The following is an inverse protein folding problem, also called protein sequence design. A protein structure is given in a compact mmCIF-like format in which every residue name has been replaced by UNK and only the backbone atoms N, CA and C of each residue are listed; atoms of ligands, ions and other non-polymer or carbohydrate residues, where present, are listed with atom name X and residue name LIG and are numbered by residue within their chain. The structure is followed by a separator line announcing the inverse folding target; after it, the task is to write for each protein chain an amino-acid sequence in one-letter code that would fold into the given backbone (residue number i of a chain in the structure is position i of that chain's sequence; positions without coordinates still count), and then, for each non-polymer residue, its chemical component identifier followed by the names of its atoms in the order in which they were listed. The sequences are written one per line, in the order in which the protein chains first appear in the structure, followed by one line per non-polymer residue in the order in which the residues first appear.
data_IF_684380730562
#
_entry.id   IF_684380730562
#
_cell.length_a   1.000
_cell.length_b   1.000
_cell.length_c   1.000
_cell.angle_alpha   90.00
_cell.angle_beta   90.00
_cell.angle_gamma   90.00
#
_symmetry.space_group_name_H-M   'P 1'
#
loop_
_entity.id
_entity.type
_entity.pdbx_description
1 polymer ?
#
# COMPACT_ATOMS: atom_id res chain seq x y z
N UNK A 1 -40.93 22.71 -16.76
CA UNK A 1 -40.88 23.02 -15.67
C UNK A 1 -39.61 22.28 -15.05
N UNK A 2 -38.58 23.17 -15.48
CA UNK A 2 -38.08 24.17 -14.38
C UNK A 2 -37.69 24.12 -13.30
N UNK A 3 -36.65 24.13 -12.29
CA UNK A 3 -36.34 24.03 -10.96
C UNK A 3 -35.63 22.92 -10.70
N UNK A 4 -34.33 22.83 -9.98
CA UNK A 4 -33.53 22.15 -9.09
C UNK A 4 -31.84 21.78 -9.89
N UNK A 5 -31.15 22.83 -10.04
CA UNK A 5 -29.87 22.76 -10.30
C UNK A 5 -29.43 23.95 -10.16
N UNK A 6 -29.04 24.72 -7.70
CA UNK A 6 -28.01 26.10 -8.06
C UNK A 6 -28.12 25.75 -6.57
N UNK A 7 -27.11 25.09 -5.68
CA UNK A 7 -26.81 25.35 -4.32
C UNK A 7 -25.35 24.57 -4.78
N UNK A 8 -24.07 24.64 -4.80
CA UNK A 8 -22.55 24.83 -4.22
C UNK A 8 -21.45 25.12 -5.39
N UNK A 9 -21.92 27.11 -4.99
CA UNK A 9 -21.20 27.27 -5.50
C UNK A 9 -21.20 29.06 -4.99
N UNK A 10 -20.79 28.71 -3.81
CA UNK A 10 -20.10 30.22 -2.90
C UNK A 10 -19.65 30.29 -1.91
N UNK A 11 -18.41 29.95 -1.11
CA UNK A 11 -18.12 30.93 -0.13
C UNK A 11 -16.20 30.77 -0.45
N UNK A 12 -16.02 31.61 -1.22
CA UNK A 12 -14.54 32.20 -1.45
C UNK A 12 -14.77 33.66 -2.12
N UNK A 13 -15.29 34.36 -1.33
CA UNK A 13 -14.52 36.34 -1.73
C UNK A 13 -15.16 36.93 -1.02
N UNK A 14 -14.05 37.23 0.35
CA UNK A 14 -13.98 38.34 1.03
C UNK A 14 -12.72 38.52 2.05
N UNK A 15 -11.84 39.64 1.64
CA UNK A 15 -10.98 39.57 2.87
C UNK A 15 -9.55 40.17 2.60
N UNK A 16 -9.59 41.14 1.31
CA UNK A 16 -8.79 42.13 1.43
C UNK A 16 -8.92 43.03 2.34
N UNK A 17 -7.83 43.05 3.51
CA UNK A 17 -7.69 43.92 4.19
C UNK A 17 -5.71 43.95 4.19
N UNK A 18 -5.70 45.30 3.93
CA UNK A 18 -4.39 46.23 3.45
C UNK A 18 -3.64 46.13 4.97
N UNK A 19 -2.40 44.93 4.87
CA UNK A 19 -1.30 44.61 6.18
C UNK A 19 -0.25 45.70 4.98
N UNK A 20 0.25 46.21 6.14
CA UNK A 20 1.51 47.02 5.88
C UNK A 20 2.83 46.45 6.06
N UNK A 21 3.63 46.50 4.48
CA UNK A 21 4.85 45.72 4.54
C UNK A 21 5.75 46.63 5.75
N UNK A 22 6.27 45.82 6.48
CA UNK A 22 7.07 45.78 7.54
C UNK A 22 8.09 44.76 7.00
N UNK A 23 8.97 45.27 6.70
CA UNK A 23 10.85 44.47 6.11
C UNK A 23 11.04 43.62 7.31
N UNK A 24 10.50 42.60 7.40
CA UNK A 24 10.85 41.43 8.64
C UNK A 24 12.27 41.01 7.23
N UNK A 25 13.46 41.13 8.48
CA UNK A 25 14.49 40.20 7.91
C UNK A 25 14.92 38.64 7.66
N UNK A 26 14.34 37.97 6.32
CA UNK A 26 14.01 36.97 6.04
C UNK A 26 15.10 36.15 7.28
N UNK A 27 14.75 35.54 8.37
CA UNK A 27 15.25 34.62 8.90
C UNK A 27 15.59 32.92 7.83
N UNK A 28 16.36 32.50 7.70
CA UNK A 28 16.44 31.68 6.49
C UNK A 28 15.42 30.61 7.53
N UNK A 29 14.94 30.00 6.85
CA UNK A 29 14.46 28.80 7.48
C UNK A 29 14.62 27.99 7.58
N UNK A 30 15.44 27.43 8.78
CA UNK A 30 16.40 26.47 8.82
C UNK A 30 15.93 25.17 8.34
N UNK A 31 16.65 24.34 6.91
CA UNK A 31 15.95 23.71 6.60
C UNK A 31 15.83 21.99 7.06
N UNK A 32 15.00 21.45 7.77
CA UNK A 32 14.67 20.51 8.40
C UNK A 32 15.41 19.27 7.53
N UNK A 33 16.36 18.59 7.91
CA UNK A 33 16.78 17.57 6.83
C UNK A 33 15.86 16.51 6.77
N UNK A 34 15.22 16.02 8.00
CA UNK A 34 14.17 15.06 8.26
C UNK A 34 13.18 15.29 7.43
N UNK A 35 12.85 16.04 6.54
CA UNK A 35 11.40 16.64 6.19
C UNK A 35 12.17 16.52 4.63
N UNK A 36 13.03 17.32 4.45
CA UNK A 36 13.33 17.28 3.27
C UNK A 36 13.92 15.52 2.51
N UNK A 37 14.04 14.59 3.83
CA UNK A 37 14.91 13.34 2.94
C UNK A 37 12.82 12.78 3.45
N UNK A 38 12.09 13.03 3.82
CA UNK A 38 10.83 12.42 4.07
C UNK A 38 10.45 12.92 2.07
N UNK A 39 10.31 14.03 1.85
CA UNK A 39 9.60 14.49 0.75
C UNK A 39 10.44 13.66 -0.36
N UNK A 40 12.01 13.41 -0.42
CA UNK A 40 12.65 12.90 -0.98
C UNK A 40 12.10 11.37 -1.42
N UNK A 41 11.63 10.90 -0.37
CA UNK A 41 11.12 9.67 -0.31
C UNK A 41 9.71 8.95 -0.65
N UNK A 42 9.31 10.15 -0.56
CA UNK A 42 7.72 10.46 -0.83
C UNK A 42 7.76 10.73 -2.50
N UNK A 43 8.45 11.47 -3.26
CA UNK A 43 8.13 11.50 -4.31
C UNK A 43 9.02 10.06 -5.15
N UNK A 44 10.03 9.79 -4.74
CA UNK A 44 10.79 8.26 -5.41
C UNK A 44 10.22 7.96 -5.45
N UNK A 45 9.10 6.69 -4.50
CA UNK A 45 8.08 6.38 -4.31
C UNK A 45 7.03 6.36 -5.28
N UNK A 46 6.64 8.01 -5.29
CA UNK A 46 5.28 7.69 -6.34
C UNK A 46 5.87 7.90 -7.84
N UNK A 47 7.27 7.93 -8.42
CA UNK A 47 7.61 8.27 -9.31
C UNK A 47 8.10 6.73 -9.22
N UNK A 48 8.39 6.11 -9.10
CA UNK A 48 9.35 4.50 -8.81
C UNK A 48 7.96 3.47 -9.33
N UNK A 49 6.45 3.78 -8.33
CA UNK A 49 5.50 3.09 -8.54
C UNK A 49 5.16 3.06 -9.88
N UNK A 50 4.98 4.26 -10.30
CA UNK A 50 4.20 4.65 -11.91
C UNK A 50 5.20 4.06 -12.99
N UNK A 51 6.76 4.68 -12.57
CA UNK A 51 7.45 4.23 -13.81
C UNK A 51 8.51 3.04 -14.12
N UNK A 52 7.94 2.41 -12.52
CA UNK A 52 9.13 1.36 -12.25
C UNK A 52 10.51 1.76 -11.89
N UNK A 53 11.22 0.73 -11.39
CA UNK A 53 12.62 2.00 -10.84
C UNK A 53 13.58 2.28 -11.34
N UNK A 54 13.80 1.28 -12.87
CA UNK A 54 14.82 1.75 -13.53
C UNK A 54 14.51 3.20 -14.38
N UNK A 55 13.16 3.07 -14.81
CA UNK A 55 12.78 4.28 -15.55
C UNK A 55 12.46 5.40 -14.95
N UNK A 56 12.49 5.20 -13.58
CA UNK A 56 11.87 6.81 -12.71
C UNK A 56 13.15 7.92 -12.62
N UNK A 57 12.94 8.53 -13.37
CA UNK A 57 13.69 9.86 -13.34
C UNK A 57 13.65 10.79 -12.26
N UNK A 58 15.34 11.19 -12.01
CA UNK A 58 15.56 11.66 -11.07
C UNK A 58 15.27 13.11 -10.96
N UNK A 59 15.61 14.04 -11.86
CA UNK A 59 14.96 15.31 -11.87
C UNK A 59 13.23 15.34 -11.63
N UNK A 60 12.41 14.26 -11.81
CA UNK A 60 11.07 14.02 -11.54
C UNK A 60 11.18 14.33 -9.94
N UNK A 61 11.60 13.33 -9.78
CA UNK A 61 11.68 13.33 -8.08
C UNK A 61 12.18 14.72 -7.26
N UNK A 62 13.09 15.31 -7.71
CA UNK A 62 13.67 16.34 -7.10
C UNK A 62 12.67 17.20 -7.30
N UNK A 63 12.05 17.48 -8.65
CA UNK A 63 11.12 18.75 -8.88
C UNK A 63 9.36 18.06 -8.13
N UNK A 64 8.86 16.95 -7.96
CA UNK A 64 7.80 17.07 -7.24
C UNK A 64 8.00 17.12 -5.53
N UNK A 65 9.62 16.76 -5.19
CA UNK A 65 10.17 16.96 -3.86
C UNK A 65 10.03 18.31 -3.32
N UNK A 66 10.33 19.07 -4.38
CA UNK A 66 10.75 20.92 -4.54
C UNK A 66 12.02 21.00 -3.83
N UNK A 67 13.20 19.50 -4.06
CA UNK A 67 14.23 20.08 -3.59
C UNK A 67 15.79 19.97 -5.02
N UNK A 68 17.08 20.39 -4.37
CA UNK A 68 17.92 20.34 -5.50
C UNK A 68 18.63 18.70 -5.37
N UNK A 69 19.57 19.24 -6.85
CA UNK A 69 20.00 17.43 -6.71
C UNK A 69 21.51 17.55 -5.45
N UNK A 70 21.83 18.57 -5.23
CA UNK A 70 22.36 18.35 -3.68
C UNK A 70 22.03 18.03 -2.64
N UNK A 71 20.50 18.53 -2.24
CA UNK A 71 19.84 17.73 -0.93
C UNK A 71 19.89 16.51 -1.33
N UNK A 72 19.35 16.21 -2.46
CA UNK A 72 19.83 14.17 -2.73
C UNK A 72 20.57 13.88 -2.32
N UNK A 73 21.72 14.43 -3.11
CA UNK A 73 22.96 13.43 -2.57
C UNK A 73 23.72 13.72 -1.54
N UNK A 74 23.06 14.71 -0.29
CA UNK A 74 23.44 14.60 0.70
C UNK A 74 22.80 13.27 1.93
N UNK A 75 21.40 13.18 1.26
CA UNK A 75 20.84 12.16 1.90
C UNK A 75 21.55 10.49 1.33
N UNK A 76 21.64 10.33 0.18
CA UNK A 76 21.83 9.09 -0.69
C UNK A 76 22.58 9.09 -1.81
N UNK A 77 23.50 8.32 -1.34
CA UNK A 77 24.64 8.22 -2.26
C UNK A 77 24.64 7.86 -3.73
N UNK A 78 23.56 7.18 -4.05
CA UNK A 78 22.86 7.39 -5.50
C UNK A 78 21.73 6.91 -5.58
N UNK A 79 20.99 6.23 -6.36
CA UNK A 79 19.77 6.10 -7.12
C UNK A 79 19.26 4.71 -6.76
N UNK A 80 20.30 3.95 -6.13
CA UNK A 80 19.68 2.50 -5.70
C UNK A 80 19.39 2.85 -3.90
N UNK A 81 20.47 3.45 -3.25
CA UNK A 81 20.46 3.78 -2.08
C UNK A 81 18.88 4.76 -1.67
N UNK A 82 18.59 5.37 -2.82
CA UNK A 82 17.20 5.89 -2.25
C UNK A 82 16.35 5.35 -2.51
N UNK A 83 16.40 4.14 -3.25
CA UNK A 83 15.35 3.04 -4.27
C UNK A 83 15.06 2.52 -2.56
N UNK A 84 16.64 1.58 -2.23
CA UNK A 84 16.62 0.70 -0.84
C UNK A 84 15.64 1.41 0.59
N UNK A 85 15.99 2.70 0.85
CA UNK A 85 15.11 3.30 1.53
C UNK A 85 13.83 3.29 1.07
N UNK A 86 13.37 3.34 -0.13
CA UNK A 86 12.21 3.64 -0.75
C UNK A 86 11.28 2.18 -0.22
N UNK A 87 11.90 0.56 -0.35
CA UNK A 87 11.53 -0.51 -0.12
C UNK A 87 11.28 -0.33 1.23
N UNK A 88 12.52 -0.02 1.93
CA UNK A 88 12.52 -0.48 3.72
C UNK A 88 11.76 0.41 4.52
N UNK A 89 11.35 1.71 4.30
CA UNK A 89 10.45 2.99 4.97
C UNK A 89 8.96 2.71 4.47
N UNK A 90 8.84 3.04 2.79
CA UNK A 90 7.84 3.57 2.60
C UNK A 90 6.93 2.14 1.82
N UNK A 91 7.36 0.90 1.16
CA UNK A 91 6.87 0.10 1.23
C UNK A 91 6.72 -1.03 2.12
N UNK A 92 7.20 -1.16 3.23
CA UNK A 92 7.98 -1.93 4.47
C UNK A 92 6.61 -1.43 5.21
N UNK A 93 6.22 -0.14 5.51
CA UNK A 93 5.59 0.34 5.87
C UNK A 93 3.89 0.70 5.90
N UNK A 94 4.08 0.36 4.28
CA UNK A 94 2.67 0.55 4.01
C UNK A 94 1.87 -0.82 3.95
N UNK A 95 3.27 -2.30 3.72
CA UNK A 95 2.81 -3.25 3.79
C UNK A 95 2.59 -3.78 5.35
N UNK A 96 3.50 -3.77 6.32
CA UNK A 96 2.90 -3.95 7.76
C UNK A 96 1.50 -2.61 8.32
N UNK A 97 1.02 -1.47 7.85
CA UNK A 97 0.17 -0.91 8.28
C UNK A 97 -1.27 -1.92 8.18
N UNK A 98 -1.02 -2.24 6.59
CA UNK A 98 -2.33 -2.86 5.95
C UNK A 98 -2.58 -4.81 6.14
N UNK A 99 -1.19 -5.42 6.22
CA UNK A 99 -1.59 -6.69 5.91
C UNK A 99 -0.62 -7.20 7.75
N UNK A 100 0.44 -6.64 8.24
CA UNK A 100 0.70 -7.13 8.97
C UNK A 100 0.31 -7.01 10.80
N UNK A 101 -0.05 -5.85 10.81
CA UNK A 101 -0.51 -4.91 12.26
C UNK A 101 -2.05 -5.43 12.29
N UNK A 102 -2.86 -5.52 11.11
CA UNK A 102 -4.38 -5.88 11.55
C UNK A 102 -4.48 -7.24 12.17
N UNK A 103 -4.03 -8.18 11.62
CA UNK A 103 -3.37 -9.72 12.22
C UNK A 103 -2.78 -9.82 13.02
N UNK A 104 -2.14 -8.98 13.92
CA UNK A 104 -1.68 -8.93 15.23
C UNK A 104 -3.02 -8.96 16.28
N UNK A 105 -3.08 -10.38 16.83
CA UNK A 105 -3.72 -10.31 17.78
C UNK A 105 -5.19 -10.49 17.39
N UNK A 106 -5.09 -10.77 16.23
CA UNK A 106 -6.86 -10.78 15.40
C UNK A 106 -7.91 -12.12 16.25
N UNK A 107 -9.10 -11.68 16.85
CA UNK A 107 -9.85 -12.58 17.15
C UNK A 107 -10.30 -13.71 15.93
N UNK A 108 -10.53 -13.64 15.20
CA UNK A 108 -10.56 -13.99 13.96
C UNK A 108 -10.09 -13.48 12.79
N UNK A 109 -9.02 -14.36 11.84
CA UNK A 109 -8.16 -14.03 11.22
C UNK A 109 -8.61 -13.48 9.35
N UNK A 110 -10.14 -14.47 9.75
CA UNK A 110 -10.68 -14.44 8.47
C UNK A 110 -11.77 -13.47 8.06
N UNK A 111 -12.48 -12.80 8.53
CA UNK A 111 -12.85 -11.37 8.87
C UNK A 111 -11.67 -10.48 8.59
N UNK A 112 -10.56 -10.49 9.80
CA UNK A 112 -9.55 -9.30 9.01
C UNK A 112 -9.07 -9.50 7.90
N UNK A 113 -8.59 -10.67 7.02
CA UNK A 113 -8.47 -10.59 5.56
C UNK A 113 -9.44 -10.14 4.56
N UNK A 114 -10.80 -11.21 4.77
CA UNK A 114 -12.04 -10.05 4.50
C UNK A 114 -11.74 -8.86 4.23
N UNK A 115 -12.17 -7.75 5.29
CA UNK A 115 -11.93 -6.67 5.27
C UNK A 115 -10.57 -5.85 4.31
N UNK A 116 -9.30 -6.57 4.64
CA UNK A 116 -9.01 -5.97 3.60
C UNK A 116 -8.81 -6.18 2.38
N UNK A 117 -8.89 -7.23 1.67
CA UNK A 117 -9.06 -7.45 0.54
C UNK A 117 -10.19 -6.50 -0.37
N UNK A 118 -11.68 -6.71 0.79
CA UNK A 118 -13.00 -5.55 0.54
C UNK A 118 -12.53 -4.03 0.53
N UNK A 119 -11.67 -3.65 1.37
CA UNK A 119 -10.61 -2.65 1.06
C UNK A 119 -10.22 -2.09 0.28
N UNK A 120 -9.17 -2.75 -1.04
CA UNK A 120 -8.76 -2.54 -1.89
C UNK A 120 -9.23 -1.85 -3.20
N UNK A 121 -9.14 -0.98 -3.52
CA UNK A 121 -9.33 0.50 -4.55
C UNK A 121 -9.71 -0.24 -5.78
N UNK A 122 -11.03 0.00 -6.22
CA UNK A 122 -11.10 -0.46 -7.35
C UNK A 122 -11.21 0.37 -8.83
N UNK A 123 -10.74 1.51 -8.43
CA UNK A 123 -10.49 2.40 -9.37
C UNK A 123 -9.48 2.56 -10.37
N UNK A 124 -9.53 2.85 -11.48
CA UNK A 124 -8.87 2.16 -12.82
C UNK A 124 -7.09 2.68 -12.21
N UNK A 125 -6.98 3.92 -11.88
CA UNK A 125 -5.39 4.76 -11.65
C UNK A 125 -4.92 3.92 -10.43
N UNK A 126 -5.25 3.07 -9.79
CA UNK A 126 -4.85 2.33 -8.50
C UNK A 126 -4.79 0.85 -9.47
N UNK A 127 -5.60 0.48 -9.77
CA UNK A 127 -5.55 -0.80 -10.85
C UNK A 127 -4.22 -0.85 -11.61
N UNK A 128 -4.51 0.34 -12.86
CA UNK A 128 -3.31 0.09 -13.59
C UNK A 128 -2.27 0.37 -12.77
N UNK A 129 -1.61 1.39 -11.58
CA UNK A 129 -0.38 1.29 -10.43
C UNK A 129 0.15 -0.26 -9.84
N UNK A 130 -1.00 -1.00 -9.94
CA UNK A 130 -0.40 -2.72 -9.50
C UNK A 130 0.06 -1.88 -7.54
N UNK A 131 0.29 -3.13 -7.23
CA UNK A 131 1.14 -3.60 -6.15
C UNK A 131 2.80 -3.26 -6.13
N UNK A 132 3.12 -1.84 -5.60
CA UNK A 132 5.00 -1.39 -5.26
C UNK A 132 5.79 -2.35 -4.81
N UNK A 133 5.11 -3.34 -3.97
CA UNK A 133 6.06 -4.23 -3.68
C UNK A 133 6.64 -5.39 -4.39
N UNK A 134 5.12 -6.41 -5.55
CA UNK A 134 5.05 -6.82 -6.53
C UNK A 134 5.83 -6.21 -7.75
N UNK A 135 5.09 -5.38 -8.12
CA UNK A 135 6.01 -4.34 -9.46
C UNK A 135 8.21 -4.04 -9.11
N UNK A 136 8.06 -3.58 -8.05
CA UNK A 136 9.76 -3.90 -7.57
C UNK A 136 10.29 -4.89 -7.60
N UNK A 137 9.42 -6.11 -6.70
CA UNK A 137 10.27 -7.54 -6.94
C UNK A 137 10.24 -8.07 -8.66
N UNK A 138 9.18 -7.92 -9.27
CA UNK A 138 9.41 -8.16 -10.74
C UNK A 138 10.64 -8.00 -11.31
N UNK A 139 10.91 -6.50 -11.02
CA UNK A 139 11.73 -5.59 -11.95
C UNK A 139 12.93 -5.62 -11.36
N UNK A 140 13.22 -5.87 -9.99
CA UNK A 140 14.59 -5.68 -10.10
C UNK A 140 15.30 -7.11 -8.72
N UNK A 141 14.17 -8.01 -8.69
CA UNK A 141 15.07 -9.51 -7.95
C UNK A 141 16.57 -10.10 -9.31
N UNK A 142 15.70 -10.00 -10.26
CA UNK A 142 16.59 -10.66 -11.32
C UNK A 142 18.15 -10.22 -11.45
N UNK A 143 18.30 -8.76 -10.75
CA UNK A 143 19.32 -7.59 -11.52
C UNK A 143 20.06 -6.92 -10.33
N UNK A 144 19.38 -6.66 -9.13
CA UNK A 144 19.92 -5.97 -7.72
C UNK A 144 19.83 -6.83 -6.47
N UNK A 145 20.58 -7.50 -6.61
CA UNK A 145 21.14 -8.51 -4.74
C UNK A 145 20.44 -7.83 -3.63
N UNK A 146 20.44 -6.25 -3.18
CA UNK A 146 20.08 -5.41 -2.33
C UNK A 146 18.68 -5.40 -2.53
N UNK A 147 18.04 -5.38 -3.69
CA UNK A 147 16.54 -5.15 -4.00
C UNK A 147 16.00 -6.21 -3.72
N UNK A 148 16.03 -7.07 -4.40
CA UNK A 148 16.16 -9.18 -4.27
C UNK A 148 15.89 -9.54 -2.72
N UNK A 149 17.03 -9.10 -1.87
CA UNK A 149 16.95 -9.59 0.22
C UNK A 149 15.35 -8.53 0.14
N UNK A 150 15.38 -7.40 0.20
CA UNK A 150 14.38 -6.45 0.70
C UNK A 150 13.33 -6.84 0.55
N UNK A 151 13.08 -7.04 -0.54
CA UNK A 151 11.74 -7.47 -1.16
C UNK A 151 11.74 -9.11 -0.65
N UNK A 152 12.26 -10.10 -0.69
CA UNK A 152 11.96 -11.34 -0.02
C UNK A 152 11.74 -11.13 1.68
N UNK A 153 12.37 -10.53 2.19
CA UNK A 153 12.05 -10.03 3.19
C UNK A 153 10.62 -9.49 3.52
N UNK A 154 10.33 -8.58 3.11
CA UNK A 154 8.95 -8.02 2.95
C UNK A 154 7.88 -9.25 2.61
N UNK A 155 8.02 -10.25 1.49
CA UNK A 155 7.10 -11.12 1.17
C UNK A 155 7.20 -11.88 2.86
N UNK A 156 8.28 -12.38 3.56
CA UNK A 156 8.21 -12.97 4.70
C UNK A 156 7.84 -12.54 5.61
N UNK A 157 7.58 -11.47 6.04
CA UNK A 157 6.93 -10.90 6.80
C UNK A 157 5.50 -10.56 6.53
N UNK A 158 4.79 -10.63 5.36
CA UNK A 158 3.82 -10.92 5.10
C UNK A 158 3.59 -11.96 5.78
N UNK A 159 3.56 -13.04 4.79
CA UNK A 159 3.39 -14.54 5.16
C UNK A 159 3.87 -15.30 6.09
N UNK A 160 4.44 -14.91 7.05
CA UNK A 160 4.96 -14.97 8.75
C UNK A 160 3.32 -14.56 9.50
N UNK A 161 3.42 -13.35 8.88
CA UNK A 161 2.12 -12.60 10.08
C UNK A 161 0.81 -13.39 9.88
N UNK A 162 0.33 -13.81 8.03
CA UNK A 162 -0.06 -14.27 7.87
C UNK A 162 -0.62 -15.62 8.39
N UNK A 163 0.37 -16.57 8.52
CA UNK A 163 0.50 -17.79 8.43
C UNK A 163 0.28 -17.81 10.29
N UNK A 164 0.61 -17.51 11.08
CA UNK A 164 0.74 -17.10 12.87
C UNK A 164 -0.82 -16.84 12.85
N UNK A 165 -1.25 -15.84 12.58
CA UNK A 165 -3.04 -15.81 12.30
C UNK A 165 -3.90 -16.69 12.32
N UNK A 166 -3.50 -16.94 11.17
CA UNK A 166 -4.27 -18.56 10.98
C UNK A 166 -4.29 -19.67 11.94
N UNK A 167 -2.57 -19.76 12.17
CA UNK A 167 -2.48 -20.70 13.52
C UNK A 167 -3.17 -20.72 14.66
N UNK A 168 -2.92 -19.25 14.65
CA UNK A 168 -4.02 -18.57 16.15
C UNK A 168 -5.64 -18.74 16.06
N UNK A 169 -5.93 -18.54 14.35
CA UNK A 169 -7.46 -18.76 14.57
C UNK A 169 -7.90 -20.03 14.47
N UNK A 170 -6.96 -21.68 14.23
CA UNK A 170 -7.24 -22.29 14.18
C UNK A 170 -7.43 -22.97 16.02
N UNK A 171 -6.63 -22.68 16.70
CA UNK A 171 -6.40 -22.46 18.31
C UNK A 171 -7.90 -22.24 18.41
N UNK A 172 -8.37 -21.37 17.90
CA UNK A 172 -9.51 -21.06 19.01
C UNK A 172 -10.67 -21.49 18.11
N UNK A 173 -10.77 -22.56 17.03
CA UNK A 173 -11.62 -22.92 15.93
C UNK A 173 -12.39 -22.08 15.16
N UNK A 174 -12.08 -21.19 15.21
CA UNK A 174 -12.41 -19.54 13.73
C UNK A 174 -12.18 -19.83 12.61
N UNK A 175 -11.11 -20.79 12.52
CA UNK A 175 -10.38 -21.18 11.28
C UNK A 175 -10.37 -23.10 11.54
N UNK A 176 -10.45 -23.30 9.78
CA UNK A 176 -10.62 -25.18 10.42
C UNK A 176 -8.84 -25.49 10.45
N UNK A 177 -8.89 -26.90 10.79
CA UNK A 177 -8.53 -27.40 11.74
C UNK A 177 -7.07 -28.19 10.29
N UNK A 178 -7.77 -28.53 9.65
CA UNK A 178 -7.02 -29.56 8.60
C UNK A 178 -6.58 -28.67 7.47
N UNK A 179 -6.18 -27.12 7.67
CA UNK A 179 -5.13 -26.94 6.01
C UNK A 179 -4.36 -26.34 6.96
N UNK A 180 -2.63 -26.48 6.12
CA UNK A 180 -1.79 -26.34 6.63
C UNK A 180 -1.32 -24.75 6.11
N UNK A 181 -1.29 -23.77 7.69
CA UNK A 181 -1.29 -22.28 7.57
C UNK A 181 0.07 -21.75 6.94
N UNK A 182 1.02 -22.64 6.32
CA UNK A 182 1.78 -21.47 6.04
C UNK A 182 1.60 -22.13 4.10
N UNK A 183 1.46 -23.06 3.73
CA UNK A 183 0.67 -23.43 2.53
C UNK A 183 -0.44 -21.81 1.78
N UNK A 184 -1.35 -22.35 3.41
CA UNK A 184 -2.75 -21.55 2.90
C UNK A 184 -1.98 -19.88 2.97
N UNK A 185 -1.10 -19.60 3.33
CA UNK A 185 -1.06 -18.43 3.75
C UNK A 185 0.07 -17.68 1.92
N UNK A 186 0.74 -18.45 1.47
CA UNK A 186 1.39 -18.80 0.21
C UNK A 186 0.49 -18.77 -0.57
N UNK A 187 -0.45 -19.51 -0.76
CA UNK A 187 -1.67 -19.63 -1.87
C UNK A 187 -2.41 -18.05 -1.53
N UNK A 188 -2.74 -17.71 -0.81
CA UNK A 188 -3.56 -16.52 -0.42
C UNK A 188 -2.62 -15.40 -0.92
N UNK A 189 -1.23 -15.17 -0.38
CA UNK A 189 -0.49 -14.20 -1.27
C UNK A 189 -0.44 -14.03 -2.42
N UNK A 190 -0.21 -15.48 -3.45
CA UNK A 190 0.05 -15.43 -4.76
C UNK A 190 -1.36 -15.28 -5.14
N UNK A 191 -2.19 -15.97 -4.90
CA UNK A 191 -3.42 -15.65 -5.67
C UNK A 191 -4.09 -14.48 -5.85
N UNK A 192 -4.08 -13.31 -4.53
CA UNK A 192 -3.62 -11.78 -4.24
C UNK A 192 -3.14 -11.05 -5.19
N UNK A 193 -1.96 -11.62 -5.60
CA UNK A 193 -0.73 -10.79 -6.51
C UNK A 193 -0.73 -11.31 -7.54
N UNK A 194 -1.36 -12.29 -7.85
CA UNK A 194 -2.14 -13.22 -9.57
C UNK A 194 -2.73 -12.38 -9.65
N UNK A 195 -3.80 -11.59 -9.36
CA UNK A 195 -5.23 -10.91 -9.28
C UNK A 195 -4.88 -9.81 -9.44
N UNK A 196 -3.83 -9.23 -9.25
CA UNK A 196 -2.98 -7.84 -9.39
C UNK A 196 -2.61 -7.07 -10.34
N UNK A 197 -1.79 -8.38 -10.90
CA UNK A 197 -0.89 -8.76 -12.47
C UNK A 197 -1.86 -9.05 -13.15
N UNK A 198 -3.05 -9.66 -13.05
CA UNK A 198 -3.76 -9.27 -14.05
C UNK A 198 -4.90 -8.48 -14.80
N UNK A 199 -5.20 -8.09 -13.17
CA UNK A 199 -5.85 -6.43 -13.21
C UNK A 199 -5.35 -5.30 -13.98
N UNK A 200 -4.02 -4.91 -13.74
CA UNK A 200 -2.74 -3.95 -14.01
C UNK A 200 -2.57 -4.41 -15.18
N UNK A 201 -2.31 -5.53 -16.19
CA UNK A 201 -2.31 -6.18 -17.22
C UNK A 201 -3.33 -5.39 -18.47
N UNK A 202 -4.62 -6.50 -17.54
CA UNK A 202 -5.83 -5.93 -18.33
C UNK A 202 -6.29 -4.36 -18.61
N UNK A 203 -5.88 -3.52 -17.34
CA UNK A 203 -5.83 -2.34 -17.06
C UNK A 203 -7.89 -2.31 -17.37
N UNK A 204 -8.24 -3.56 -16.85
CA UNK A 204 -9.88 -3.40 -16.41
C UNK A 204 -10.22 -4.17 -14.98
N UNK A 205 -10.80 -3.01 -14.04
CA UNK A 205 -11.27 -3.03 -12.98
C UNK A 205 -12.10 -4.46 -12.06
N UNK A 206 -12.80 -5.16 -13.48
CA UNK A 206 -13.43 -6.40 -13.41
C UNK A 206 -12.53 -7.31 -13.02
N UNK A 207 -11.59 -7.41 -13.21
CA UNK A 207 -10.55 -8.21 -13.31
C UNK A 207 -9.94 -8.33 -11.87
N UNK A 208 -10.11 -7.23 -11.29
CA UNK A 208 -9.51 -7.13 -9.76
C UNK A 208 -11.10 -7.60 -8.82
N UNK A 209 -11.98 -7.11 -9.13
CA UNK A 209 -13.22 -7.32 -8.72
C UNK A 209 -13.58 -8.77 -8.35
N UNK A 210 -13.58 -9.50 -9.84
CA UNK A 210 -13.44 -10.97 -9.95
C UNK A 210 -12.72 -11.37 -9.10
N UNK A 211 -11.37 -11.23 -8.47
CA UNK A 211 -10.34 -11.54 -7.96
C UNK A 211 -10.99 -11.12 -6.33
N UNK A 212 -11.09 -10.03 -5.83
CA UNK A 212 -11.67 -9.86 -4.73
C UNK A 212 -13.18 -11.14 -4.40
N UNK A 213 -13.81 -11.00 -4.76
CA UNK A 213 -14.84 -12.03 -4.54
C UNK A 213 -14.43 -13.47 -4.87
N UNK A 214 -13.22 -13.79 -5.89
CA UNK A 214 -12.86 -15.13 -5.53
C UNK A 214 -11.94 -15.42 -4.40
N UNK A 215 -11.16 -14.91 -4.14
CA UNK A 215 -10.48 -14.76 -2.70
C UNK A 215 -11.15 -15.02 -1.19
N UNK A 216 -12.40 -13.93 -1.42
CA UNK A 216 -13.06 -13.85 -0.30
C UNK A 216 -14.06 -15.00 -0.37
N UNK A 217 -14.29 -15.46 -1.28
CA UNK A 217 -14.92 -17.00 -0.83
C UNK A 217 -14.10 -18.20 -0.46
N UNK A 218 -13.09 -18.24 -1.02
CA UNK A 218 -11.50 -19.03 -0.68
C UNK A 218 -11.65 -18.53 0.92
N UNK A 219 -11.05 -17.74 1.38
CA UNK A 219 -11.19 -16.95 2.60
C UNK A 219 -12.45 -17.50 3.11
N UNK A 220 -14.00 -17.68 3.17
CA UNK A 220 -15.22 -18.05 4.00
C UNK A 220 -14.36 -19.30 3.90
N UNK A 221 -14.57 -20.26 3.25
CA UNK A 221 -14.27 -21.54 3.03
C UNK A 221 -13.25 -22.20 3.85
N UNK A 222 -12.81 -21.45 4.50
CA UNK A 222 -11.30 -21.58 5.78
C UNK A 222 -12.41 -21.35 7.25
N UNK A 223 -13.12 -20.71 7.44
CA UNK A 223 -14.02 -20.90 8.31
C UNK A 223 -14.13 -22.43 9.17
N UNK A 224 -13.78 -21.74 10.54
CA UNK A 224 -13.83 -23.23 11.78
C UNK A 224 -15.34 -23.04 11.89
N UNK A 225 -15.87 -24.46 12.88
CA UNK A 225 -17.35 -24.47 13.34
C UNK A 225 -17.70 -23.25 13.73
N UNK A 226 -16.54 -22.28 14.76
CA UNK A 226 -17.08 -21.18 15.72
C UNK A 226 -17.17 -19.89 14.72
N UNK A 227 -16.93 -20.21 13.49
CA UNK A 227 -16.89 -19.07 12.65
C UNK A 227 -17.72 -19.30 12.15
N UNK A 228 -18.43 -20.15 11.58
CA UNK A 228 -20.00 -20.16 10.71
C UNK A 228 -21.33 -19.76 11.70
N UNK A 229 -21.03 -20.37 13.08
CA UNK A 229 -22.32 -19.65 14.16
C UNK A 229 -22.53 -18.04 14.47
N UNK A 230 -21.13 -17.45 13.72
CA UNK A 230 -21.40 -15.90 14.03
C UNK A 230 -22.33 -15.30 12.90
N UNK A 231 -22.18 -15.73 12.05
CA UNK A 231 -23.09 -15.50 10.45
C UNK A 231 -24.47 -15.36 10.80
N UNK A 232 -25.02 -16.41 11.62
CA UNK A 232 -26.57 -16.58 11.45
C UNK A 232 -27.06 -15.79 12.49
N UNK A 233 -26.37 -14.95 13.49
CA UNK A 233 -26.90 -14.35 14.29
C UNK A 233 -27.09 -12.90 13.74
N UNK A 234 -26.67 -12.00 12.55
CA UNK A 234 -26.42 -11.01 12.19
C UNK A 234 -27.60 -10.98 10.60
N UNK A 235 -28.21 -11.94 10.30
CA UNK A 235 -29.29 -12.07 9.53
C UNK A 235 -30.80 -12.08 9.65
N UNK A 236 -31.12 -11.87 11.09
CA UNK A 236 -32.49 -11.77 11.99
C UNK A 236 -32.70 -10.45 12.50
#
# INVERSE_FOLDING_TARGET
MLLLTLAVRTCILVGMLRVKRQSSHGTATSRDPARTRERLLRAAFQEMHLAGFRSADVNAILAAAGVTKGALYHHFDNKEALGYAVADEIIASNLHRKWVAPLRNAENPINVLVRIIQSESLKREDVQRGCPLLNLSQEMSGLDEGFRRRTARLYKDWHDAMAEALREGQKRRVVRSDINANETATFLIAAWEGYVVLGKNSQDPRMMESGQKSVIRHLESLRGRRGLKGRQVKAG
#
